data_IF_404944726411
#
_entry.id   IF_404944726411
#
_cell.length_a   1.000
_cell.length_b   1.000
_cell.length_c   1.000
_cell.angle_alpha   90.00
_cell.angle_beta   90.00
_cell.angle_gamma   90.00
#
_symmetry.space_group_name_H-M   'P 1'
#
loop_
_entity.id
_entity.type
_entity.pdbx_description
1 polymer ?
#
# COMPACT_ATOMS: atom_id res chain seq x y z
N UNK A 1 -8.33 22.29 -22.62
CA UNK A 1 -8.64 21.15 -21.22
C UNK A 1 -8.22 22.07 -19.90
N UNK A 2 -9.10 22.79 -18.82
CA UNK A 2 -8.49 23.52 -17.98
C UNK A 2 -8.89 22.19 -16.86
N UNK A 3 -7.96 21.59 -15.98
CA UNK A 3 -7.76 20.95 -14.61
C UNK A 3 -7.62 22.35 -13.61
N UNK A 4 -8.80 22.69 -12.79
CA UNK A 4 -8.73 23.37 -11.51
C UNK A 4 -8.43 21.98 -10.35
N UNK A 5 -7.79 22.74 -10.12
CA UNK A 5 -6.78 22.12 -8.44
C UNK A 5 -8.42 22.32 -7.44
N UNK A 6 -8.34 21.14 -6.46
CA UNK A 6 -8.90 21.18 -5.15
C UNK A 6 -8.22 20.07 -4.33
N UNK A 7 -7.80 20.61 -3.09
CA UNK A 7 -7.41 19.23 -1.65
C UNK A 7 -8.14 19.30 -0.64
N UNK A 8 -7.59 18.07 -0.28
CA UNK A 8 -7.63 17.50 1.18
C UNK A 8 -8.83 17.24 2.13
N UNK A 9 -8.63 16.04 2.72
CA UNK A 9 -9.50 16.15 4.14
C UNK A 9 -10.94 15.60 4.11
N UNK A 10 -11.53 14.69 4.98
CA UNK A 10 -11.78 14.35 6.27
C UNK A 10 -12.30 12.70 6.14
N UNK A 11 -11.84 11.93 6.82
CA UNK A 11 -12.62 10.46 7.54
C UNK A 11 -13.35 10.76 8.99
N UNK A 12 -14.17 10.21 9.06
CA UNK A 12 -14.48 9.69 10.13
C UNK A 12 -15.68 8.67 10.05
N UNK A 13 -15.83 7.56 11.26
CA UNK A 13 -16.31 6.43 10.43
C UNK A 13 -17.83 6.32 11.27
N UNK A 14 -18.48 5.13 10.94
CA UNK A 14 -19.87 4.47 11.50
C UNK A 14 -19.72 3.05 11.22
N UNK A 15 -20.12 2.04 12.22
CA UNK A 15 -20.11 0.45 11.41
C UNK A 15 -21.33 0.16 10.69
N UNK A 16 -21.37 -0.40 10.36
CA UNK A 16 -22.30 -1.79 9.94
C UNK A 16 -21.97 -2.49 9.01
N UNK A 17 -22.40 -3.70 9.25
CA UNK A 17 -21.96 -5.16 8.48
C UNK A 17 -23.25 -5.43 7.25
N UNK A 18 -22.51 -5.68 6.10
CA UNK A 18 -23.43 -6.07 4.94
C UNK A 18 -23.53 -7.18 4.93
N UNK A 19 -24.17 -8.53 4.60
CA UNK A 19 -24.74 -9.58 4.35
C UNK A 19 -24.03 -10.34 3.04
N UNK A 20 -23.95 -11.18 2.92
CA UNK A 20 -22.94 -11.77 1.10
C UNK A 20 -23.83 -11.12 0.32
N UNK A 21 -24.40 -10.58 -0.45
CA UNK A 21 -24.71 -10.81 -1.63
C UNK A 21 -24.59 -11.66 -2.88
N UNK A 22 -25.47 -12.28 -3.19
CA UNK A 22 -25.54 -13.30 -4.13
C UNK A 22 -26.24 -12.80 -5.43
N UNK A 23 -25.32 -11.64 -5.70
CA UNK A 23 -25.02 -10.86 -7.13
C UNK A 23 -23.93 -10.65 -8.58
N UNK A 24 -23.94 -11.26 -9.40
CA UNK A 24 -22.65 -11.36 -9.94
C UNK A 24 -22.44 -10.10 -9.91
N UNK A 25 -21.29 -9.43 -9.61
CA UNK A 25 -20.99 -8.22 -9.39
C UNK A 25 -21.01 -7.89 -10.81
N UNK A 26 -21.42 -6.63 -11.36
CA UNK A 26 -21.45 -6.59 -13.18
C UNK A 26 -19.90 -5.81 -13.65
N UNK A 27 -19.71 -6.23 -14.84
CA UNK A 27 -18.05 -6.21 -15.42
C UNK A 27 -18.44 -5.65 -17.00
N UNK A 28 -17.53 -4.87 -17.13
CA UNK A 28 -17.29 -4.74 -19.32
C UNK A 28 -15.82 -5.20 -18.93
N UNK A 29 -15.28 -6.04 -19.92
CA UNK A 29 -14.09 -6.79 -20.50
C UNK A 29 -14.27 -6.08 -21.49
N UNK A 30 -12.22 -5.91 -21.67
CA UNK A 30 -12.03 -5.02 -23.25
C UNK A 30 -10.87 -6.17 -23.54
N UNK A 31 -11.27 -6.62 -25.11
CA UNK A 31 -9.80 -7.01 -25.44
C UNK A 31 -9.56 -6.31 -26.41
N UNK A 32 -8.28 -6.30 -26.47
CA UNK A 32 -7.28 -5.83 -27.81
C UNK A 32 -7.29 -7.34 -28.72
N UNK A 33 -7.02 -6.67 -30.05
CA UNK A 33 -7.11 -7.84 -31.21
C UNK A 33 -5.38 -8.29 -31.15
N UNK A 34 -4.73 -7.91 -30.09
CA UNK A 34 -3.56 -8.66 -29.80
C UNK A 34 -3.48 -9.63 -28.75
N UNK A 35 -4.73 -9.73 -28.15
CA UNK A 35 -4.98 -10.90 -26.97
C UNK A 35 -4.96 -9.84 -25.56
N UNK A 36 -4.65 -8.69 -25.48
CA UNK A 36 -4.40 -8.38 -24.10
C UNK A 36 -5.84 -8.42 -23.59
N UNK A 37 -6.74 -8.33 -22.58
CA UNK A 37 -7.58 -8.28 -21.85
C UNK A 37 -7.43 -7.25 -20.55
N UNK A 38 -8.78 -6.63 -20.71
CA UNK A 38 -8.72 -5.37 -19.25
C UNK A 38 -10.06 -5.79 -18.69
N UNK A 39 -10.49 -6.20 -17.45
CA UNK A 39 -11.92 -5.92 -16.76
C UNK A 39 -11.96 -4.47 -16.56
N UNK A 40 -13.21 -3.71 -16.29
CA UNK A 40 -13.54 -2.65 -15.37
C UNK A 40 -14.94 -3.50 -14.82
N UNK A 41 -14.86 -3.11 -13.11
CA UNK A 41 -15.28 -3.42 -12.44
C UNK A 41 -15.84 -2.18 -11.45
N UNK A 42 -16.74 -2.62 -10.47
CA UNK A 42 -16.62 -1.13 -9.21
C UNK A 42 -16.90 -1.79 -7.96
N UNK A 43 -16.59 -1.33 -7.11
CA UNK A 43 -17.13 -1.23 -5.53
C UNK A 43 -18.09 0.05 -5.20
N UNK A 44 -19.05 -0.26 -4.69
CA UNK A 44 -19.99 0.32 -4.51
C UNK A 44 -19.74 0.64 -2.16
N UNK A 45 -19.94 1.09 -2.17
CA UNK A 45 -20.01 1.33 -0.42
C UNK A 45 -20.77 2.79 -0.37
N UNK A 46 -21.38 2.46 1.41
CA UNK A 46 -21.87 4.03 1.72
C UNK A 46 -21.30 4.08 3.43
N UNK A 47 -21.33 5.17 3.38
CA UNK A 47 -19.94 5.77 4.80
C UNK A 47 -20.93 6.26 5.59
N UNK A 48 -22.61 5.83 5.30
CA UNK A 48 -23.35 6.34 6.90
C UNK A 48 -24.40 5.12 6.44
N UNK A 49 -24.90 5.24 8.08
CA UNK A 49 -25.19 4.13 8.57
C UNK A 49 -26.79 3.39 8.29
N UNK A 50 -27.22 5.12 7.65
CA UNK A 50 -28.65 4.74 7.08
C UNK A 50 -28.84 4.99 5.51
N UNK A 51 -27.38 5.17 4.85
CA UNK A 51 -27.70 4.98 3.48
C UNK A 51 -27.07 3.73 2.65
N UNK A 52 -28.25 3.78 1.92
CA UNK A 52 -28.05 2.21 0.99
C UNK A 52 -26.95 2.47 0.19
N UNK A 53 -26.62 1.30 -0.03
CA UNK A 53 -24.87 1.15 -1.14
C UNK A 53 -25.81 1.54 -2.43
N UNK A 54 -24.89 2.35 -3.18
CA UNK A 54 -25.37 3.01 -4.63
C UNK A 54 -25.20 2.26 -5.85
N UNK A 55 -26.45 1.79 -6.33
CA UNK A 55 -26.63 1.48 -7.73
C UNK A 55 -25.82 2.08 -8.51
N UNK A 56 -25.32 1.44 -9.81
CA UNK A 56 -24.60 1.29 -10.24
C UNK A 56 -25.08 0.29 -11.70
N UNK A 57 -24.90 0.95 -12.70
CA UNK A 57 -25.35 0.34 -14.03
C UNK A 57 -24.21 0.69 -14.52
N UNK A 58 -23.42 -0.77 -14.85
CA UNK A 58 -22.38 -0.72 -16.16
C UNK A 58 -22.85 -1.10 -17.47
N UNK A 59 -22.54 -0.78 -18.65
CA UNK A 59 -23.08 -0.70 -19.54
C UNK A 59 -21.66 -1.11 -20.84
N UNK A 60 -22.20 -1.52 -22.20
CA UNK A 60 -21.28 -1.26 -23.18
C UNK A 60 -21.85 -0.36 -24.24
N UNK A 61 -21.19 0.55 -24.73
CA UNK A 61 -21.88 2.10 -25.89
C UNK A 61 -20.52 1.51 -26.80
N UNK A 62 -21.47 1.11 -28.41
CA UNK A 62 -20.61 1.29 -29.72
C UNK A 62 -20.71 2.89 -30.37
N UNK A 63 -19.37 3.13 -30.18
CA UNK A 63 -19.10 4.54 -30.61
C UNK A 63 -18.18 4.59 -31.92
N UNK A 64 -18.04 2.96 -32.62
CA UNK A 64 -17.44 2.75 -33.97
C UNK A 64 -17.20 3.43 -34.73
N UNK A 65 -18.90 4.57 -35.12
CA UNK A 65 -19.08 5.67 -35.95
C UNK A 65 -18.13 7.24 -35.24
N UNK A 66 -17.80 7.06 -34.52
CA UNK A 66 -16.97 7.57 -33.64
C UNK A 66 -15.05 8.17 -33.85
N UNK A 67 -14.95 6.82 -34.53
CA UNK A 67 -13.83 6.38 -34.51
C UNK A 67 -13.27 5.68 -33.70
N UNK A 68 -13.78 4.92 -32.56
CA UNK A 68 -13.35 4.12 -31.55
C UNK A 68 -12.88 2.94 -32.43
N UNK A 69 -11.95 1.93 -31.63
CA UNK A 69 -11.33 0.98 -31.68
C UNK A 69 -12.25 -0.53 -31.18
N UNK A 70 -13.34 0.20 -30.93
CA UNK A 70 -14.26 -1.30 -29.86
C UNK A 70 -15.22 -0.29 -28.94
N UNK A 71 -15.51 -1.32 -27.91
CA UNK A 71 -16.96 -0.69 -27.61
C UNK A 71 -16.49 0.04 -26.09
N UNK A 72 -17.48 0.75 -26.09
CA UNK A 72 -16.65 1.79 -24.87
C UNK A 72 -17.57 1.43 -23.82
N UNK A 73 -17.28 1.59 -22.67
CA UNK A 73 -17.73 1.75 -21.01
C UNK A 73 -18.36 2.95 -20.82
N UNK A 74 -19.58 2.76 -20.21
CA UNK A 74 -20.18 3.86 -19.64
C UNK A 74 -20.83 3.19 -18.27
N UNK A 75 -21.12 3.87 -16.78
CA UNK A 75 -21.77 3.28 -16.04
C UNK A 75 -22.58 4.70 -15.37
N UNK A 76 -23.92 4.52 -15.55
CA UNK A 76 -24.96 5.32 -14.84
C UNK A 76 -25.06 4.96 -13.10
N UNK A 77 -25.17 6.13 -12.84
CA UNK A 77 -24.98 6.05 -11.29
C UNK A 77 -25.30 7.36 -10.47
N UNK A 78 -26.18 7.32 -9.06
CA UNK A 78 -26.81 8.60 -8.64
C UNK A 78 -26.18 8.22 -7.47
N UNK A 79 -25.27 9.27 -6.35
CA UNK A 79 -24.36 9.44 -5.30
C UNK A 79 -25.25 10.42 -4.56
N UNK A 80 -25.73 9.79 -3.19
CA UNK A 80 -26.18 10.85 -2.07
C UNK A 80 -24.99 11.10 -1.39
N UNK A 81 -25.17 11.85 -0.38
CA UNK A 81 -24.26 12.35 0.52
C UNK A 81 -23.76 10.67 1.44
N UNK A 82 -22.80 10.30 1.58
CA UNK A 82 -22.34 9.26 2.03
C UNK A 82 -22.41 7.91 1.32
N UNK A 83 -22.39 8.11 0.15
CA UNK A 83 -22.36 6.87 -1.13
C UNK A 83 -21.12 6.97 -1.49
N UNK A 84 -20.09 6.43 -1.81
CA UNK A 84 -19.09 6.40 -2.49
C UNK A 84 -19.38 4.81 -3.67
N UNK A 85 -18.12 4.75 -4.68
CA UNK A 85 -18.06 4.03 -5.51
C UNK A 85 -16.78 4.23 -6.50
N UNK A 86 -15.88 3.18 -6.32
CA UNK A 86 -15.02 2.71 -6.78
C UNK A 86 -14.42 2.00 -8.11
N UNK A 87 -14.36 2.45 -9.14
CA UNK A 87 -14.11 2.35 -10.01
C UNK A 87 -12.92 1.21 -10.57
N UNK A 88 -12.18 0.27 -10.77
CA UNK A 88 -11.24 -1.22 -10.71
C UNK A 88 -11.40 -1.44 -12.48
N UNK A 89 -10.26 -1.09 -13.04
CA UNK A 89 -9.24 -1.22 -14.18
C UNK A 89 -8.28 -2.38 -13.86
N UNK A 90 -8.54 -3.71 -14.66
CA UNK A 90 -7.12 -4.70 -14.12
C UNK A 90 -6.93 -5.81 -15.21
N UNK A 91 -6.26 -6.33 -15.63
CA UNK A 91 -6.15 -7.15 -16.19
C UNK A 91 -6.84 -8.65 -15.31
N UNK A 92 -7.67 -9.79 -15.56
CA UNK A 92 -8.35 -10.77 -15.44
C UNK A 92 -6.71 -11.95 -15.07
N UNK A 93 -6.92 -12.49 -14.16
CA UNK A 93 -6.30 -13.23 -13.74
C UNK A 93 -6.21 -15.09 -14.79
N UNK A 94 -5.56 -15.32 -15.27
CA UNK A 94 -5.50 -16.36 -16.11
C UNK A 94 -5.11 -17.69 -15.35
N UNK A 95 -7.02 -18.09 -14.96
CA UNK A 95 -7.44 -19.36 -14.48
C UNK A 95 -7.40 -19.41 -12.75
N UNK A 96 -7.92 -20.42 -11.93
CA UNK A 96 -8.05 -20.19 -10.77
C UNK A 96 -7.83 -21.70 -10.46
N UNK A 97 -6.26 -21.38 -9.55
CA UNK A 97 -5.92 -22.64 -9.29
C UNK A 97 -5.84 -22.87 -7.94
N UNK A 98 -6.79 -24.08 -7.43
CA UNK A 98 -6.77 -24.72 -6.96
C UNK A 98 -5.96 -26.43 -6.76
N UNK A 99 -5.49 -26.12 -5.74
CA UNK A 99 -3.86 -27.02 -5.13
C UNK A 99 -4.33 -27.45 -3.78
N UNK A 100 -4.11 -28.59 -3.47
CA UNK A 100 -3.90 -29.46 -2.16
C UNK A 100 -3.11 -28.87 -1.24
N UNK A 101 -3.03 -28.82 0.11
CA UNK A 101 -1.56 -28.37 0.96
C UNK A 101 -1.77 -29.43 1.99
N UNK A 102 -0.29 -30.27 1.98
CA UNK A 102 0.24 -30.66 2.97
C UNK A 102 1.39 -30.27 3.29
N UNK A 103 0.90 -29.39 4.24
CA UNK A 103 1.39 -28.50 5.06
C UNK A 103 2.86 -29.48 6.06
N UNK A 104 3.85 -29.09 5.85
CA UNK A 104 5.17 -29.77 6.70
C UNK A 104 5.46 -28.85 8.17
N UNK A 105 5.48 -29.60 9.24
CA UNK A 105 5.56 -29.11 10.56
C UNK A 105 6.90 -28.82 10.92
N UNK A 106 7.24 -27.74 11.70
CA UNK A 106 8.80 -27.65 12.23
C UNK A 106 9.12 -26.14 12.28
N UNK A 107 9.11 -25.48 13.00
CA UNK A 107 9.43 -24.37 13.88
C UNK A 107 9.18 -24.02 14.88
N UNK A 108 9.23 -24.95 16.31
CA UNK A 108 8.33 -24.30 17.25
C UNK A 108 9.34 -23.62 18.88
N UNK A 109 10.63 -23.28 18.11
CA UNK A 109 11.47 -22.40 18.84
C UNK A 109 11.38 -20.84 18.70
N UNK A 110 11.38 -20.36 17.52
CA UNK A 110 11.55 -18.80 17.44
C UNK A 110 10.31 -17.99 17.75
N UNK A 111 9.41 -18.99 18.05
CA UNK A 111 7.61 -18.33 18.36
C UNK A 111 7.68 -17.99 20.15
N UNK A 112 8.71 -18.55 20.29
CA UNK A 112 8.36 -18.79 22.18
C UNK A 112 10.00 -17.28 22.46
N UNK A 113 10.23 -17.03 21.69
CA UNK A 113 11.16 -15.69 22.19
C UNK A 113 10.64 -14.89 21.42
N UNK A 114 9.47 -14.63 20.01
CA UNK A 114 9.36 -13.40 20.22
C UNK A 114 7.74 -13.01 20.87
N UNK A 115 7.06 -13.59 21.06
CA UNK A 115 5.67 -13.74 21.45
C UNK A 115 5.62 -14.26 23.46
N UNK A 116 6.62 -13.87 24.30
CA UNK A 116 6.10 -13.95 25.37
C UNK A 116 5.42 -13.12 26.06
N UNK A 117 4.57 -13.26 27.24
CA UNK A 117 3.61 -12.26 27.69
C UNK A 117 3.70 -10.55 27.43
N UNK A 118 2.97 -9.68 26.28
CA UNK A 118 3.00 -8.60 26.07
C UNK A 118 3.41 -7.77 27.68
N UNK A 119 4.58 -7.75 27.66
CA UNK A 119 5.12 -6.72 28.30
C UNK A 119 6.41 -5.74 27.69
N UNK A 120 5.58 -4.98 26.46
CA UNK A 120 6.07 -3.99 26.02
C UNK A 120 6.69 -2.97 26.72
N UNK A 121 7.69 -3.29 28.11
CA UNK A 121 8.21 -1.85 28.35
C UNK A 121 8.71 -1.17 27.53
N UNK A 122 7.66 0.56 27.67
CA UNK A 122 8.52 1.57 26.83
C UNK A 122 9.66 1.57 26.89
N UNK A 123 10.37 1.48 25.93
CA UNK A 123 12.08 1.94 26.31
C UNK A 123 12.36 3.04 27.38
N UNK A 124 13.49 2.93 27.89
CA UNK A 124 13.77 3.78 28.65
C UNK A 124 14.02 4.84 28.00
N UNK A 125 14.10 6.54 28.33
CA UNK A 125 14.79 7.54 27.67
C UNK A 125 16.23 7.42 27.33
N UNK A 126 16.85 6.56 28.63
CA UNK A 126 18.48 6.07 28.30
C UNK A 126 18.79 5.27 27.57
N UNK A 127 17.90 4.56 26.67
CA UNK A 127 18.46 3.61 25.57
C UNK A 127 19.24 3.67 24.56
N UNK A 128 20.23 3.51 24.40
CA UNK A 128 20.82 4.15 23.07
C UNK A 128 20.63 4.29 21.74
N UNK A 129 19.55 3.66 21.40
CA UNK A 129 18.72 3.87 19.94
C UNK A 129 17.57 4.84 20.56
N UNK A 130 17.28 4.80 21.93
CA UNK A 130 16.21 6.39 21.74
C UNK A 130 17.08 7.86 21.86
N UNK A 131 18.40 7.26 22.23
CA UNK A 131 19.29 8.85 22.06
C UNK A 131 19.57 8.84 20.98
N UNK A 132 20.36 7.98 20.16
CA UNK A 132 20.70 7.93 18.74
C UNK A 132 19.31 8.28 17.24
N UNK A 133 18.39 7.88 17.90
CA UNK A 133 16.94 8.84 17.41
C UNK A 133 16.77 10.04 17.32
N UNK A 134 16.77 10.61 18.44
CA UNK A 134 16.24 11.57 19.10
C UNK A 134 17.22 12.76 18.80
N UNK A 135 18.71 12.22 18.91
CA UNK A 135 19.62 13.15 18.35
C UNK A 135 19.96 13.55 16.60
N UNK A 136 19.36 12.26 15.89
CA UNK A 136 19.37 12.45 14.62
C UNK A 136 18.02 13.42 14.29
N UNK A 137 17.09 13.65 15.24
CA UNK A 137 15.51 14.18 14.80
C UNK A 137 16.30 15.59 15.30
N UNK A 138 16.92 15.73 16.08
CA UNK A 138 17.60 17.03 16.27
C UNK A 138 18.38 17.64 15.21
N UNK A 139 18.67 17.28 14.40
CA UNK A 139 19.48 17.62 12.85
C UNK A 139 18.70 17.64 12.20
N UNK A 140 17.65 17.92 12.19
CA UNK A 140 16.91 18.15 11.34
C UNK A 140 17.04 19.43 10.35
N UNK A 141 17.05 19.85 9.48
CA UNK A 141 17.05 21.43 8.62
C UNK A 141 15.94 22.49 8.92
N UNK A 142 14.99 22.32 9.01
CA UNK A 142 13.54 22.48 9.49
C UNK A 142 13.75 23.50 10.40
N UNK A 143 13.13 24.78 9.62
CA UNK A 143 12.99 26.31 10.73
C UNK A 143 11.64 26.60 10.65
N UNK A 144 10.44 26.12 10.20
CA UNK A 144 9.64 26.61 10.32
C UNK A 144 8.41 26.79 11.64
N UNK A 145 7.21 27.18 11.61
CA UNK A 145 6.69 27.07 12.77
C UNK A 145 6.02 25.91 13.44
N UNK A 146 6.11 24.85 12.61
CA UNK A 146 5.31 23.85 13.04
C UNK A 146 6.34 23.05 13.56
N UNK A 147 7.55 23.44 14.28
CA UNK A 147 8.58 22.18 14.49
C UNK A 147 8.36 20.56 14.78
N UNK A 148 7.32 21.20 16.08
CA UNK A 148 6.41 20.02 16.91
C UNK A 148 6.10 18.81 16.27
N UNK A 149 5.36 19.19 15.48
CA UNK A 149 4.29 18.38 14.45
C UNK A 149 5.13 17.94 13.12
N UNK A 150 6.25 18.54 12.54
CA UNK A 150 7.27 18.09 11.92
C UNK A 150 8.03 17.29 12.31
N UNK A 151 8.45 16.91 13.49
CA UNK A 151 9.54 16.36 14.28
C UNK A 151 8.86 15.17 14.49
N UNK A 152 7.38 15.25 14.96
CA UNK A 152 6.91 14.11 15.51
C UNK A 152 6.18 13.26 14.27
N UNK A 153 6.24 13.88 13.36
CA UNK A 153 6.01 12.58 12.10
C UNK A 153 6.85 12.32 11.28
N UNK A 154 8.60 12.87 11.59
CA UNK A 154 9.61 12.84 10.94
C UNK A 154 9.64 11.15 11.69
N UNK A 155 9.58 11.32 13.08
CA UNK A 155 9.80 10.50 14.02
C UNK A 155 9.22 8.83 13.70
N UNK A 156 7.93 9.45 13.49
CA UNK A 156 6.94 8.65 12.77
C UNK A 156 7.35 7.74 11.85
N UNK A 157 7.98 8.33 10.69
CA UNK A 157 8.34 7.87 9.26
C UNK A 157 9.65 7.18 9.46
N UNK A 158 10.67 7.77 10.18
CA UNK A 158 11.99 7.01 10.70
C UNK A 158 11.64 5.53 11.56
N UNK A 159 10.38 5.15 12.45
CA UNK A 159 10.28 4.19 12.60
C UNK A 159 9.56 3.17 12.04
N UNK A 160 9.35 3.65 10.74
CA UNK A 160 8.89 2.85 9.94
C UNK A 160 9.99 1.85 8.88
N UNK A 161 11.25 2.86 9.19
CA UNK A 161 12.87 2.28 8.44
C UNK A 161 13.06 0.97 9.44
N UNK A 162 13.63 -0.35 8.30
CA UNK A 162 13.99 -1.74 8.93
C UNK A 162 15.15 -0.98 8.87
N UNK A 163 16.31 -0.49 9.79
CA UNK A 163 17.51 -0.13 9.55
C UNK A 163 18.53 -1.28 9.09
N UNK A 164 18.42 -2.51 9.35
CA UNK A 164 19.49 -3.61 8.39
C UNK A 164 19.31 -3.88 7.28
N UNK A 165 18.26 -3.33 6.70
CA UNK A 165 18.51 -3.10 4.99
C UNK A 165 17.86 -1.70 4.22
N UNK A 166 17.60 -0.65 5.07
CA UNK A 166 16.78 0.37 4.46
C UNK A 166 15.34 0.35 4.24
N UNK A 167 14.63 -0.63 4.10
CA UNK A 167 13.72 -1.03 3.99
C UNK A 167 12.37 -0.08 4.61
N UNK A 168 11.44 0.61 3.81
CA UNK A 168 10.53 1.24 4.20
C UNK A 168 9.48 1.08 4.35
N UNK A 169 8.80 0.15 5.55
CA UNK A 169 7.42 -0.35 5.75
C UNK A 169 6.03 0.64 5.08
N UNK A 170 5.28 0.24 4.65
CA UNK A 170 4.19 0.72 4.71
C UNK A 170 3.16 1.49 6.23
N UNK A 171 3.32 0.29 6.58
CA UNK A 171 3.33 0.48 8.21
C UNK A 171 3.53 -1.09 8.91
N UNK A 172 3.42 -0.90 10.67
CA UNK A 172 4.12 -1.77 11.34
C UNK A 172 2.85 -2.93 11.40
N UNK A 173 2.18 -2.65 10.47
CA UNK A 173 0.58 -3.74 11.30
C UNK A 173 0.22 -4.58 10.29
N UNK A 174 -0.64 -5.26 10.59
CA UNK A 174 -1.04 -6.06 9.41
C UNK A 174 -2.63 -6.09 10.30
N UNK A 175 -3.49 -7.08 8.84
CA UNK A 175 -4.85 -7.32 9.41
C UNK A 175 -5.81 -6.26 10.44
N UNK A 176 -4.86 -5.12 10.69
CA UNK A 176 -5.87 -3.71 10.52
C UNK A 176 -6.67 -3.15 10.11
N UNK A 177 -7.84 -3.01 10.18
CA UNK A 177 -9.40 -2.84 9.44
C UNK A 177 -9.18 -1.12 9.24
N UNK A 178 -9.33 -0.86 7.78
CA UNK A 178 -9.75 0.77 7.53
C UNK A 178 -10.86 1.28 8.37
N UNK A 179 -11.84 0.52 8.77
CA UNK A 179 -13.12 0.80 9.45
C UNK A 179 -13.14 -0.93 10.43
N UNK A 180 -13.88 -0.70 11.56
CA UNK A 180 -13.58 -1.74 12.75
C UNK A 180 -15.22 -2.54 12.04
N UNK A 181 -14.80 -4.26 11.91
CA UNK A 181 -15.85 -5.10 11.02
C UNK A 181 -15.45 -5.22 9.27
N UNK A 182 -14.89 -3.86 8.99
CA UNK A 182 -14.66 -4.11 7.61
C UNK A 182 -13.58 -5.08 7.25
N UNK A 183 -13.86 -5.35 5.52
CA UNK A 183 -12.73 -6.46 5.46
C UNK A 183 -11.25 -6.09 4.81
N UNK A 184 -11.32 -5.10 4.53
CA UNK A 184 -9.99 -3.99 4.41
C UNK A 184 -9.02 -4.31 5.22
N UNK A 185 -8.07 -5.20 5.74
CA UNK A 185 -7.42 -5.28 7.19
C UNK A 185 -6.27 -6.23 5.97
N UNK A 186 -5.46 -5.40 4.91
CA UNK A 186 -4.34 -6.26 4.50
C UNK A 186 -2.72 -5.77 5.65
N UNK A 187 -1.96 -6.97 4.65
CA UNK A 187 -0.56 -6.77 5.41
C UNK A 187 0.02 -5.33 5.19
N UNK A 188 0.76 -4.32 5.57
CA UNK A 188 1.24 -3.19 5.59
C UNK A 188 2.82 -2.89 5.57
N UNK A 189 3.52 -4.74 6.35
CA UNK A 189 4.59 -4.91 6.58
C UNK A 189 5.51 -4.52 5.56
N UNK A 190 5.57 -4.58 4.42
CA UNK A 190 6.06 -4.90 3.38
C UNK A 190 6.52 -3.23 2.67
N UNK A 191 7.46 -3.38 2.10
CA UNK A 191 8.20 -2.06 1.48
C UNK A 191 7.35 -1.64 0.37
N UNK A 192 6.46 -1.20 0.00
CA UNK A 192 5.95 -0.52 -0.89
C UNK A 192 7.04 0.34 -2.09
N UNK A 193 7.09 0.33 -2.96
CA UNK A 193 8.39 1.24 -3.70
C UNK A 193 7.93 2.71 -3.79
N UNK A 194 6.46 2.91 -3.86
CA UNK A 194 5.40 4.25 -3.94
C UNK A 194 5.39 4.91 -2.89
N UNK A 195 5.39 4.57 -1.28
CA UNK A 195 4.74 4.86 -0.29
C UNK A 195 6.40 4.96 -0.10
N UNK A 196 7.32 3.95 0.44
CA UNK A 196 8.52 4.40 0.51
C UNK A 196 9.48 5.76 0.19
N UNK A 197 8.86 5.64 -1.11
CA UNK A 197 9.27 6.94 -2.02
C UNK A 197 8.79 8.19 -1.54
N UNK A 198 8.15 8.25 -1.02
CA UNK A 198 6.65 9.42 -0.41
C UNK A 198 7.52 9.70 1.18
N UNK A 199 8.31 8.92 2.06
CA UNK A 199 8.26 8.65 3.10
C UNK A 199 10.06 9.44 2.76
N UNK A 200 10.74 8.77 1.80
CA UNK A 200 12.30 9.06 1.50
C UNK A 200 11.98 10.76 1.22
N UNK A 201 11.11 11.25 0.14
CA UNK A 201 10.96 12.44 -0.05
C UNK A 201 10.46 13.43 0.95
N UNK A 202 9.94 12.90 1.98
CA UNK A 202 9.99 13.87 3.47
C UNK A 202 10.90 13.87 3.88
N UNK A 203 11.69 12.84 3.98
CA UNK A 203 13.02 13.02 5.14
C UNK A 203 14.45 13.66 4.35
N UNK A 204 14.31 13.99 2.97
CA UNK A 204 15.52 13.89 2.48
C UNK A 204 15.17 15.86 2.39
N UNK A 205 13.85 16.00 2.42
CA UNK A 205 13.50 17.71 2.59
C UNK A 205 13.66 18.35 4.23
N UNK A 206 13.71 17.23 4.93
CA UNK A 206 14.28 17.26 6.58
C UNK A 206 15.56 17.47 6.62
N UNK A 207 16.32 17.36 5.64
CA UNK A 207 18.17 16.84 5.72
C UNK A 207 18.40 15.74 6.41
N UNK A 208 17.33 14.58 6.20
CA UNK A 208 17.57 12.88 6.36
C UNK A 208 18.10 12.45 5.14
N UNK A 209 19.60 12.35 5.04
CA UNK A 209 20.13 11.57 3.55
C UNK A 209 21.00 10.36 3.78
N UNK A 210 21.39 9.86 5.40
CA UNK A 210 21.68 8.55 5.40
C UNK A 210 20.57 7.11 5.21
N UNK A 211 19.28 7.86 5.82
CA UNK A 211 17.81 7.02 5.66
C UNK A 211 17.56 6.80 4.18
N UNK A 212 17.67 7.81 3.01
CA UNK A 212 17.61 7.76 1.87
C UNK A 212 18.65 7.04 0.96
N UNK A 213 20.15 7.08 1.19
CA UNK A 213 21.01 6.62 1.11
C UNK A 213 21.19 4.33 1.51
N UNK A 214 20.24 4.39 2.29
CA UNK A 214 20.35 3.43 2.72
C UNK A 214 18.74 2.37 1.91
N UNK A 215 17.74 3.33 1.90
CA UNK A 215 16.78 2.67 0.78
C UNK A 215 17.18 2.38 -0.81
N UNK A 216 18.43 3.40 -1.70
CA UNK A 216 18.70 3.16 -2.54
C UNK A 216 19.47 2.15 -2.39
N UNK A 217 20.19 1.79 -1.63
CA UNK A 217 21.21 0.01 -1.84
C UNK A 217 20.04 -0.89 -1.77
N UNK A 218 19.01 -0.27 -0.83
CA UNK A 218 17.86 -1.78 -0.88
C UNK A 218 17.38 -2.09 -2.51
N UNK A 219 16.82 -0.40 -3.00
CA UNK A 219 16.39 -0.70 -4.55
C UNK A 219 17.49 -1.33 -5.33
N UNK A 220 18.75 -0.85 -4.96
CA UNK A 220 19.73 -0.99 -6.13
C UNK A 220 20.20 -2.73 -5.91
N UNK A 221 19.60 -3.63 -4.89
CA UNK A 221 19.94 -4.89 -4.85
C UNK A 221 18.55 -5.30 -5.74
N UNK A 222 17.40 -4.83 -5.65
CA UNK A 222 16.35 -5.56 -6.13
C UNK A 222 16.24 -5.09 -7.75
N UNK A 223 17.00 -4.23 -8.52
CA UNK A 223 17.45 -4.21 -9.41
C UNK A 223 18.24 -5.28 -10.09
N UNK A 224 19.16 -5.91 -9.12
CA UNK A 224 19.69 -7.33 -9.84
C UNK A 224 19.36 -8.18 -9.81
N UNK A 225 18.01 -8.21 -8.56
CA UNK A 225 17.32 -9.55 -9.09
C UNK A 225 15.61 -9.03 -9.70
N UNK A 226 15.87 -8.60 -10.61
CA UNK A 226 14.84 -7.94 -10.91
C UNK A 226 13.50 -9.21 -11.70
N UNK A 227 12.26 -8.76 -12.14
CA UNK A 227 11.43 -9.77 -12.79
C UNK A 227 12.09 -10.22 -14.39
N UNK A 228 11.50 -11.31 -14.75
CA UNK A 228 12.24 -12.15 -15.98
C UNK A 228 11.82 -10.65 -17.19
N UNK A 229 10.54 -10.20 -17.20
CA UNK A 229 10.18 -8.83 -18.06
C UNK A 229 11.43 -7.65 -17.60
N UNK A 230 12.34 -7.74 -16.95
CA UNK A 230 13.13 -6.28 -16.63
C UNK A 230 12.14 -5.64 -15.30
N UNK A 231 11.13 -5.52 -14.94
CA UNK A 231 10.50 -4.97 -14.05
C UNK A 231 11.14 -5.32 -12.30
N UNK A 232 10.43 -4.15 -11.90
CA UNK A 232 10.56 -4.29 -10.34
C UNK A 232 8.99 -4.29 -9.89
N UNK A 233 8.89 -5.52 -8.62
CA UNK A 233 7.50 -5.49 -7.81
C UNK A 233 7.38 -4.55 -7.85
N UNK A 234 5.76 -4.58 -7.45
CA UNK A 234 5.25 -2.80 -6.75
C UNK A 234 5.82 -3.03 -5.06
N UNK A 235 6.25 -3.96 -4.25
CA UNK A 235 6.89 -3.98 -2.84
C UNK A 235 7.28 -5.04 -2.86
N UNK A 236 8.07 -5.23 -2.13
CA UNK A 236 8.97 -5.99 -1.38
C UNK A 236 9.20 -6.51 0.77
N UNK A 237 9.26 -7.47 0.68
CA UNK A 237 9.81 -7.76 2.17
C UNK A 237 10.55 -7.19 2.63
N UNK A 238 10.24 -6.84 3.70
CA UNK A 238 11.77 -6.08 4.81
C UNK A 238 12.94 -6.50 4.69
N UNK A 239 13.25 -7.70 3.99
CA UNK A 239 14.59 -8.52 3.73
C UNK A 239 14.37 -8.04 1.64
N UNK A 240 13.62 -7.97 1.00
CA UNK A 240 14.32 -7.79 -0.60
C UNK A 240 13.22 -9.13 -1.01
N UNK A 241 12.46 -9.76 -0.48
CA UNK A 241 11.81 -10.82 -0.67
C UNK A 241 10.71 -10.93 -1.45
N UNK A 242 10.14 -11.06 -2.54
CA UNK A 242 9.04 -10.87 -3.63
C UNK A 242 8.11 -12.05 -3.03
N UNK A 243 7.81 -12.70 -1.76
CA UNK A 243 7.28 -13.41 -1.70
C UNK A 243 5.77 -13.20 -1.07
N UNK A 244 4.93 -12.78 -1.10
CA UNK A 244 3.91 -12.56 -0.16
C UNK A 244 2.75 -12.19 -0.30
N UNK A 245 2.74 -13.54 -0.67
CA UNK A 245 1.23 -14.62 -0.97
C UNK A 245 0.21 -14.52 0.39
N UNK A 246 -1.14 -13.98 0.00
CA UNK A 246 -1.59 -13.60 0.71
C UNK A 246 -2.37 -14.83 1.68
N UNK A 247 -2.39 -14.98 2.70
CA UNK A 247 -2.96 -15.74 3.78
C UNK A 247 -3.92 -15.72 4.74
N UNK A 248 -5.03 -16.27 4.70
CA UNK A 248 -6.04 -15.63 5.57
C UNK A 248 -5.76 -16.71 6.75
N UNK A 249 -5.82 -15.75 8.36
CA UNK A 249 -5.33 -16.50 9.46
C UNK A 249 -7.17 -16.72 10.37
N UNK A 250 -7.64 -17.70 9.59
CA UNK A 250 -8.87 -18.01 10.29
C UNK A 250 -8.72 -18.38 11.78
N UNK A 251 -8.01 -18.22 12.42
CA UNK A 251 -7.98 -19.26 13.96
C UNK A 251 -7.78 -17.65 15.06
N UNK A 252 -7.35 -16.54 14.38
CA UNK A 252 -7.22 -15.19 14.96
C UNK A 252 -8.95 -14.66 14.97
N UNK A 253 -8.92 -13.99 15.73
CA UNK A 253 -10.46 -13.08 15.85
C UNK A 253 -10.32 -11.69 14.87
N UNK A 254 -9.20 -11.10 15.37
CA UNK A 254 -8.75 -9.90 14.51
C UNK A 254 -9.53 -8.64 15.08
N UNK A 255 -8.94 -7.45 14.93
CA UNK A 255 -8.65 -6.47 15.48
C UNK A 255 -10.22 -6.45 16.03
N UNK A 256 -11.02 -5.60 17.05
CA UNK A 256 -12.44 -5.70 17.47
C UNK A 256 -12.97 -6.53 16.73
N UNK A 257 -13.06 -8.04 16.19
CA UNK A 257 -13.58 -9.01 15.81
C UNK A 257 -13.64 -8.48 13.97
N UNK A 258 -12.87 -7.46 13.59
CA UNK A 258 -12.54 -7.26 12.71
C UNK A 258 -12.06 -8.31 11.64
N UNK A 259 -12.61 -9.19 10.42
CA UNK A 259 -12.34 -10.35 9.48
C UNK A 259 -12.11 -9.90 8.14
N UNK A 260 -11.41 -10.64 7.43
CA UNK A 260 -10.72 -11.74 7.53
C UNK A 260 -9.22 -10.95 8.74
N UNK A 261 -8.50 -12.01 9.16
CA UNK A 261 -7.52 -11.40 9.47
C UNK A 261 -6.32 -12.41 8.52
N UNK A 262 -5.44 -11.47 8.00
CA UNK A 262 -4.67 -11.70 6.67
C UNK A 262 -3.79 -11.60 6.87
N UNK A 263 -2.06 -12.32 6.64
CA UNK A 263 -0.66 -11.87 6.23
C UNK A 263 -0.59 -11.94 4.74
N UNK A 264 0.47 -10.99 4.42
CA UNK A 264 1.00 -10.90 3.11
C UNK A 264 0.26 -10.09 2.65
N UNK A 265 0.12 -9.95 1.00
CA UNK A 265 -0.68 -9.07 0.36
C UNK A 265 -0.72 -9.10 -1.51
N UNK A 266 -1.76 -9.23 -1.60
CA UNK A 266 -2.73 -9.68 -2.90
C UNK A 266 -2.58 -9.23 -3.62
N UNK A 267 -1.96 -7.48 -3.89
CA UNK A 267 -1.63 -6.51 -4.45
C UNK A 267 -0.18 -6.89 -5.05
N UNK A 268 0.85 -7.92 -4.45
CA UNK A 268 2.33 -7.70 -4.74
C UNK A 268 2.21 -8.14 -6.82
N UNK A 269 1.13 -8.82 -7.08
CA UNK A 269 1.02 -8.88 -8.76
C UNK A 269 0.89 -7.72 -9.26
N UNK A 270 0.19 -6.70 -8.67
CA UNK A 270 -0.83 -5.50 -9.74
C UNK A 270 0.34 -5.03 -10.26
N UNK A 271 0.10 -4.68 -11.67
CA UNK A 271 1.02 -3.44 -12.50
C UNK A 271 0.61 -2.37 -12.28
N UNK A 272 2.04 -1.23 -11.11
CA UNK A 272 1.72 0.24 -11.07
C UNK A 272 2.54 0.66 -11.66
N UNK A 273 2.14 1.44 -12.80
CA UNK A 273 3.50 1.80 -13.70
C UNK A 273 4.08 3.19 -12.49
N UNK A 274 3.71 3.89 -12.22
CA UNK A 274 3.58 5.41 -11.72
C UNK A 274 4.78 5.11 -10.59
N UNK A 275 5.21 3.79 -10.13
CA UNK A 275 6.06 3.49 -9.11
C UNK A 275 7.79 3.96 -9.54
N UNK A 276 7.92 4.07 -11.15
CA UNK A 276 9.01 4.35 -11.74
C UNK A 276 9.18 5.86 -11.95
N UNK A 277 7.83 6.52 -11.49
CA UNK A 277 7.75 8.31 -11.23
C UNK A 277 8.05 8.30 -10.21
N UNK A 278 7.64 7.87 -9.29
CA UNK A 278 7.85 7.91 -7.36
C UNK A 278 9.06 7.61 -7.14
N UNK A 279 10.18 6.49 -7.80
CA UNK A 279 11.37 6.53 -7.63
C UNK A 279 12.12 6.89 -8.57
N UNK A 280 12.00 7.58 -9.15
CA UNK A 280 12.95 8.80 -10.03
C UNK A 280 13.33 10.05 -9.46
N UNK A 281 11.83 10.66 -8.98
CA UNK A 281 11.73 11.51 -8.60
C UNK A 281 12.02 11.09 -6.82
N UNK A 282 12.27 10.40 -5.99
CA UNK A 282 13.04 10.27 -5.12
C UNK A 282 14.90 10.50 -5.21
N UNK A 283 14.83 9.83 -6.07
CA UNK A 283 16.18 9.41 -6.79
C UNK A 283 16.89 11.01 -6.96
N UNK A 284 16.12 11.51 -7.82
CA UNK A 284 16.80 12.55 -8.28
C UNK A 284 16.87 13.82 -7.00
N UNK A 285 15.62 13.94 -5.99
CA UNK A 285 16.05 14.48 -5.26
C UNK A 285 17.08 13.65 -4.40
N UNK A 286 17.06 12.82 -3.84
CA UNK A 286 18.78 12.84 -3.49
C UNK A 286 19.51 12.80 -3.52
N UNK A 287 19.80 13.17 -5.08
CA UNK A 287 20.78 13.45 -5.74
C UNK A 287 21.48 15.02 -5.51
N UNK A 288 20.10 15.35 -5.70
CA UNK A 288 20.39 17.20 -5.72
C UNK A 288 20.66 17.87 -4.48
N UNK A 289 20.16 17.12 -3.55
CA UNK A 289 19.72 17.48 -1.97
C UNK A 289 21.13 16.78 -0.93
N UNK A 290 21.70 15.89 -1.43
CA UNK A 290 22.86 14.78 -0.99
C UNK A 290 24.20 15.36 -2.20
N UNK A 291 24.06 16.51 -1.78
CA UNK A 291 25.73 17.14 -2.27
C UNK A 291 26.82 16.84 -1.46
N UNK A 292 27.04 15.00 -1.89
CA UNK A 292 27.98 14.11 -1.93
C UNK A 292 27.63 12.77 -2.07
N UNK A 293 28.53 12.30 -3.14
CA UNK A 293 28.67 10.65 -3.06
C UNK A 293 27.60 9.70 -3.70
N UNK A 294 26.85 9.83 -4.45
CA UNK A 294 26.63 8.55 -5.76
C UNK A 294 27.52 8.94 -7.20
N UNK A 295 28.82 8.80 -7.52
CA UNK A 295 29.25 8.32 -8.80
C UNK A 295 29.61 7.11 -8.29
N UNK A 296 29.16 6.25 -9.16
CA UNK A 296 29.56 5.29 -10.04
C UNK A 296 28.26 4.58 -10.47
#
# INVERSE_FOLDING_TARGET
MKLKRYERVVVRGGRDTIPPSHDPQQKVVFTSRSGFTLDLRYIAESTAEAASTPVVQLGTLDLTSKGHKGLAAYASLQLSEGQAVTFILRTPPETPHAVDHKLQEGKSELERKLFGPLGVKARTLDDPLTKKLLHNLLSSTYTGSWKEAVHRSALALKLLIFEPTGAVVASPTFSLPEFIGGARNWDYRASWIRDSSFTLYALIRLGFTQEANAYMEFIFERLRNKNPDGSLQIMYTIHGGKDLEETKLTHLDGHKGSQPVRIGNGAADHIQLDIYGKLMDCIYLGQKMCRRSLIY
#
